data_IF_202851061147
#
_entry.id   IF_202851061147
#
_cell.length_a   1.000
_cell.length_b   1.000
_cell.length_c   1.000
_cell.angle_alpha   90.00
_cell.angle_beta   90.00
_cell.angle_gamma   90.00
#
_symmetry.space_group_name_H-M   'P 1'
#
loop_
_entity.id
_entity.type
_entity.pdbx_description
1 polymer ?
#
# COMPACT_ATOMS: atom_id res chain seq x y z
N UNK A 1 -21.84 -49.70 47.15
CA UNK A 1 -22.04 -48.61 46.72
C UNK A 1 -22.64 -48.43 45.55
N UNK A 2 -24.22 -47.44 45.57
CA UNK A 2 -24.44 -47.52 44.56
C UNK A 2 -23.92 -46.43 43.68
N UNK A 3 -23.68 -46.98 42.43
CA UNK A 3 -23.02 -46.18 41.31
C UNK A 3 -23.70 -44.75 40.64
N UNK A 4 -23.42 -43.77 40.96
CA UNK A 4 -24.11 -41.92 40.67
C UNK A 4 -24.38 -41.86 39.45
N UNK A 5 -25.45 -42.57 39.02
CA UNK A 5 -26.00 -41.89 37.63
C UNK A 5 -25.46 -40.27 37.01
N UNK A 6 -24.19 -40.89 36.34
CA UNK A 6 -23.93 -39.33 36.01
C UNK A 6 -25.68 -38.29 35.71
N UNK A 7 -25.48 -37.09 35.78
CA UNK A 7 -26.09 -36.35 35.43
C UNK A 7 -26.16 -36.16 34.01
N UNK A 8 -27.01 -36.04 33.04
CA UNK A 8 -27.11 -35.67 31.54
C UNK A 8 -26.44 -34.34 30.94
N UNK A 9 -25.39 -34.02 30.20
CA UNK A 9 -25.24 -32.69 30.31
C UNK A 9 -26.20 -31.43 30.04
N UNK A 10 -27.44 -31.42 29.94
CA UNK A 10 -28.71 -30.81 29.62
C UNK A 10 -29.12 -30.20 30.96
N UNK A 11 -29.06 -31.19 31.97
CA UNK A 11 -29.49 -30.82 33.71
C UNK A 11 -28.40 -29.93 33.74
N UNK A 12 -27.14 -30.55 34.00
CA UNK A 12 -26.21 -29.38 34.32
C UNK A 12 -26.32 -27.82 33.87
N UNK A 13 -26.32 -28.16 32.47
CA UNK A 13 -26.52 -26.63 32.29
C UNK A 13 -27.68 -26.11 32.84
N UNK A 14 -28.65 -26.34 32.93
CA UNK A 14 -29.81 -25.88 33.51
C UNK A 14 -29.70 -25.70 34.83
N UNK A 15 -29.30 -26.59 35.55
CA UNK A 15 -28.79 -26.25 36.83
C UNK A 15 -27.98 -25.09 36.86
N UNK A 16 -26.96 -24.95 36.31
CA UNK A 16 -26.27 -23.63 36.05
C UNK A 16 -26.77 -22.52 35.79
N UNK A 17 -27.53 -22.04 34.83
CA UNK A 17 -28.84 -21.28 34.80
C UNK A 17 -29.35 -21.01 35.89
N UNK A 18 -30.08 -21.66 36.59
CA UNK A 18 -30.93 -21.26 37.64
C UNK A 18 -29.96 -20.92 38.69
N UNK A 19 -28.90 -21.22 39.42
CA UNK A 19 -27.94 -20.64 39.99
C UNK A 19 -27.61 -19.01 39.41
N UNK A 20 -27.14 -19.01 38.16
CA UNK A 20 -26.77 -17.68 37.96
C UNK A 20 -27.73 -16.55 37.85
N UNK A 21 -29.32 -17.24 37.84
CA UNK A 21 -30.61 -16.22 37.60
C UNK A 21 -30.53 -15.50 38.78
N UNK A 22 -30.70 -16.89 39.70
CA UNK A 22 -30.52 -16.74 41.08
C UNK A 22 -29.58 -15.62 42.10
N UNK A 23 -28.80 -15.73 41.30
CA UNK A 23 -27.38 -14.67 41.91
C UNK A 23 -27.89 -13.46 41.67
N UNK A 24 -27.73 -13.37 40.47
CA UNK A 24 -28.16 -11.85 39.57
C UNK A 24 -29.32 -11.11 40.72
N UNK A 25 -30.65 -12.05 40.84
CA UNK A 25 -31.83 -11.58 40.99
C UNK A 25 -31.29 -11.55 42.63
N UNK A 26 -30.60 -11.90 43.68
CA UNK A 26 -29.94 -12.23 44.87
C UNK A 26 -28.97 -10.66 45.06
N UNK A 27 -28.34 -10.21 43.88
CA UNK A 27 -27.50 -9.11 44.03
C UNK A 27 -28.21 -7.79 43.24
N UNK A 28 -29.43 -7.90 42.50
CA UNK A 28 -30.55 -6.85 41.74
C UNK A 28 -29.62 -6.09 40.97
N UNK A 29 -28.50 -6.83 39.98
CA UNK A 29 -28.02 -6.39 38.66
C UNK A 29 -28.26 -7.04 37.81
N UNK A 30 -27.89 -6.09 36.56
CA UNK A 30 -28.08 -6.57 35.36
C UNK A 30 -26.33 -6.69 34.68
N UNK A 31 -26.26 -7.86 34.12
CA UNK A 31 -25.33 -8.42 33.41
C UNK A 31 -24.86 -8.15 32.11
N UNK A 32 -24.00 -7.29 31.75
CA UNK A 32 -23.87 -6.53 30.72
C UNK A 32 -22.52 -7.51 29.71
N UNK A 33 -22.40 -8.06 29.21
CA UNK A 33 -21.30 -8.88 28.62
C UNK A 33 -21.23 -8.14 26.73
N UNK A 34 -20.13 -7.37 27.10
CA UNK A 34 -19.65 -6.85 26.05
C UNK A 34 -18.33 -7.86 25.04
N UNK A 35 -18.98 -8.30 24.04
CA UNK A 35 -17.74 -9.40 22.88
C UNK A 35 -17.49 -8.43 22.05
N UNK A 36 -16.16 -8.14 21.72
CA UNK A 36 -15.20 -7.39 20.58
C UNK A 36 -14.35 -8.25 19.92
N UNK A 37 -14.37 -7.91 18.33
CA UNK A 37 -13.42 -8.82 17.73
C UNK A 37 -13.55 -9.90 17.33
N UNK A 38 -14.60 -10.58 17.59
CA UNK A 38 -14.88 -11.66 17.34
C UNK A 38 -14.45 -12.25 16.16
N UNK A 39 -14.76 -11.33 15.13
CA UNK A 39 -14.86 -11.65 13.31
C UNK A 39 -12.66 -11.89 13.31
N UNK A 40 -12.01 -11.38 13.99
CA UNK A 40 -10.35 -11.76 14.10
C UNK A 40 -10.04 -13.57 14.84
N UNK A 41 -11.39 -14.20 14.98
CA UNK A 41 -11.05 -15.52 15.46
C UNK A 41 -10.89 -16.42 14.57
N UNK A 42 -10.57 -17.33 14.40
CA UNK A 42 -10.35 -18.23 13.72
C UNK A 42 -11.83 -18.90 13.64
N UNK A 43 -12.31 -19.22 12.60
CA UNK A 43 -13.45 -20.00 12.03
C UNK A 43 -14.61 -21.28 13.09
N UNK A 44 -13.49 -21.82 13.68
CA UNK A 44 -14.16 -22.83 14.86
C UNK A 44 -14.31 -21.78 15.85
N UNK A 45 -13.27 -20.75 16.47
CA UNK A 45 -13.22 -20.31 17.82
C UNK A 45 -14.32 -19.51 17.62
N UNK A 46 -14.48 -18.63 16.44
CA UNK A 46 -15.72 -17.67 16.75
C UNK A 46 -17.73 -18.18 16.59
N UNK A 47 -17.23 -19.54 16.00
CA UNK A 47 -18.42 -20.44 16.16
C UNK A 47 -18.23 -20.75 17.61
N UNK A 48 -17.46 -22.09 17.62
CA UNK A 48 -18.01 -21.69 19.22
C UNK A 48 -18.31 -21.24 20.59
N UNK A 49 -17.66 -19.87 20.14
CA UNK A 49 -17.97 -18.48 21.04
C UNK A 49 -19.27 -18.49 20.83
N UNK A 50 -19.82 -17.92 19.74
CA UNK A 50 -21.10 -17.64 19.69
C UNK A 50 -22.08 -18.80 20.37
N UNK A 51 -21.81 -20.19 20.14
CA UNK A 51 -22.24 -21.28 20.26
C UNK A 51 -22.65 -21.24 21.75
N UNK A 52 -22.03 -21.30 22.71
CA UNK A 52 -21.26 -20.86 24.24
C UNK A 52 -21.85 -19.76 24.61
N UNK A 53 -22.30 -18.95 24.10
CA UNK A 53 -22.60 -17.03 24.51
C UNK A 53 -24.10 -17.91 24.20
N UNK A 54 -24.82 -18.73 23.27
CA UNK A 54 -26.18 -18.72 23.07
C UNK A 54 -26.48 -19.43 24.51
N UNK A 55 -25.92 -20.32 25.32
CA UNK A 55 -26.29 -20.66 26.88
C UNK A 55 -26.71 -19.85 27.84
N UNK A 56 -26.14 -18.65 27.77
CA UNK A 56 -26.27 -17.75 28.35
C UNK A 56 -27.38 -16.39 27.79
N UNK A 57 -27.14 -16.48 26.36
CA UNK A 57 -28.00 -15.62 25.93
C UNK A 57 -29.43 -15.28 26.66
N UNK A 58 -30.55 -16.68 27.18
CA UNK A 58 -31.93 -16.30 27.24
C UNK A 58 -31.89 -16.16 28.75
N UNK A 59 -30.83 -15.59 29.73
CA UNK A 59 -31.07 -15.62 31.34
C UNK A 59 -31.74 -14.37 31.17
N UNK A 60 -32.58 -13.88 31.91
CA UNK A 60 -33.14 -12.89 32.25
C UNK A 60 -32.04 -11.83 33.34
N UNK A 61 -31.94 -10.71 33.20
CA UNK A 61 -31.47 -9.50 33.69
C UNK A 61 -29.75 -10.11 32.84
N UNK A 62 -29.76 -10.03 31.85
CA UNK A 62 -28.92 -10.12 31.10
C UNK A 62 -28.77 -9.63 29.77
N UNK A 63 -27.70 -8.80 29.27
CA UNK A 63 -27.65 -8.53 28.22
C UNK A 63 -26.22 -8.75 27.28
N UNK A 64 -26.16 -8.90 26.13
CA UNK A 64 -24.62 -9.18 25.36
C UNK A 64 -24.87 -8.36 24.35
N UNK A 65 -23.90 -7.58 23.76
CA UNK A 65 -23.12 -6.15 22.76
C UNK A 65 -22.85 -7.11 22.31
N UNK A 66 -22.63 -7.64 20.72
CA UNK A 66 -21.71 -8.26 20.35
C UNK A 66 -21.15 -7.16 18.71
N UNK A 67 -19.81 -6.47 18.93
CA UNK A 67 -18.97 -6.26 17.93
C UNK A 67 -18.50 -6.97 16.37
N UNK A 68 -18.79 -6.74 15.68
CA UNK A 68 -18.16 -7.80 14.54
C UNK A 68 -18.11 -6.99 13.00
N UNK A 69 -17.32 -7.81 12.22
CA UNK A 69 -17.96 -7.55 10.87
C UNK A 69 -18.90 -8.58 10.40
N UNK A 70 -20.01 -8.15 9.79
CA UNK A 70 -21.09 -9.22 9.69
C UNK A 70 -20.78 -10.11 8.82
N UNK A 71 -19.71 -9.67 7.95
CA UNK A 71 -19.35 -10.51 6.43
C UNK A 71 -17.90 -11.55 6.67
N UNK A 72 -17.28 -11.09 7.83
CA UNK A 72 -16.06 -12.18 8.48
C UNK A 72 -16.95 -13.44 8.89
N UNK A 73 -18.01 -13.06 9.99
CA UNK A 73 -18.63 -14.05 10.76
C UNK A 73 -19.32 -14.80 9.85
N UNK A 74 -19.88 -14.26 9.09
CA UNK A 74 -20.65 -14.90 7.31
C UNK A 74 -20.05 -16.43 6.96
N UNK A 75 -18.82 -15.37 6.44
CA UNK A 75 -17.65 -16.63 6.20
C UNK A 75 -16.98 -17.60 7.28
N UNK A 76 -16.87 -17.49 8.57
CA UNK A 76 -16.64 -18.03 9.74
C UNK A 76 -17.41 -19.63 9.20
N UNK A 77 -19.09 -19.11 9.58
CA UNK A 77 -20.07 -19.87 9.69
C UNK A 77 -20.00 -20.92 8.14
N UNK A 78 -19.84 -20.68 7.31
CA UNK A 78 -19.86 -21.36 5.90
C UNK A 78 -18.30 -21.78 5.74
N UNK A 79 -17.44 -21.75 6.66
CA UNK A 79 -16.29 -22.72 6.61
C UNK A 79 -16.35 -23.44 7.56
N UNK A 80 -17.10 -23.42 8.90
CA UNK A 80 -17.46 -24.37 9.94
C UNK A 80 -18.16 -25.69 9.28
N UNK A 81 -19.23 -25.17 8.83
CA UNK A 81 -20.26 -26.12 8.32
C UNK A 81 -19.91 -26.48 7.23
N UNK A 82 -18.66 -26.51 6.47
CA UNK A 82 -18.37 -27.42 5.45
C UNK A 82 -18.64 -26.87 3.90
N UNK A 83 -17.76 -27.28 2.78
CA UNK A 83 -18.12 -26.81 1.61
C UNK A 83 -19.57 -27.26 1.14
N UNK A 84 -20.86 -27.65 1.63
CA UNK A 84 -22.29 -27.51 1.30
C UNK A 84 -22.51 -26.78 1.07
N UNK A 85 -22.94 -26.01 -0.19
CA UNK A 85 -24.09 -24.73 -1.03
C UNK A 85 -24.75 -24.79 0.13
N UNK A 86 -24.23 -23.85 1.57
CA UNK A 86 -25.38 -23.82 2.03
C UNK A 86 -25.54 -22.38 1.75
N UNK A 87 -26.90 -22.52 1.31
CA UNK A 87 -27.94 -21.38 1.37
C UNK A 87 -27.84 -19.82 2.03
N UNK A 88 -27.39 -18.67 1.40
CA UNK A 88 -27.57 -17.77 2.51
C UNK A 88 -28.67 -17.32 3.47
N UNK A 89 -29.56 -18.11 2.97
CA UNK A 89 -30.47 -18.39 3.70
C UNK A 89 -30.18 -19.31 5.40
N UNK A 90 -29.80 -20.32 5.33
CA UNK A 90 -28.63 -20.81 6.50
C UNK A 90 -28.21 -20.03 7.54
N UNK A 91 -27.16 -19.46 6.57
CA UNK A 91 -26.30 -18.50 7.58
C UNK A 91 -27.40 -17.28 7.86
N UNK A 92 -28.59 -16.90 7.49
CA UNK A 92 -28.75 -16.12 8.05
C UNK A 92 -29.80 -16.28 9.03
N UNK A 93 -30.47 -17.52 8.87
CA UNK A 93 -31.21 -18.09 9.95
C UNK A 93 -30.55 -18.09 11.50
N UNK A 94 -28.91 -18.54 11.12
CA UNK A 94 -28.16 -18.59 12.15
C UNK A 94 -28.27 -17.39 12.55
N UNK A 95 -27.96 -16.08 12.06
CA UNK A 95 -27.79 -14.66 12.88
C UNK A 95 -28.94 -14.38 13.94
N UNK A 96 -30.16 -14.84 12.44
CA UNK A 96 -31.24 -14.17 12.96
C UNK A 96 -31.75 -15.18 14.84
N UNK A 97 -31.47 -16.17 14.93
CA UNK A 97 -31.57 -16.75 15.76
C UNK A 97 -30.42 -16.43 17.66
N UNK A 98 -29.84 -15.88 17.03
CA UNK A 98 -28.36 -15.58 18.08
C UNK A 98 -28.50 -13.86 18.37
N UNK A 99 -28.88 -13.07 17.37
CA UNK A 99 -28.44 -11.43 17.49
C UNK A 99 -30.28 -10.94 17.61
N UNK A 100 -30.54 -10.61 18.45
CA UNK A 100 -32.03 -10.61 18.42
C UNK A 100 -32.28 -8.94 18.11
N UNK A 101 -31.16 -7.93 18.32
CA UNK A 101 -31.35 -6.67 17.40
C UNK A 101 -29.91 -6.27 16.78
N UNK A 102 -30.16 -6.73 15.56
CA UNK A 102 -29.00 -5.79 15.07
C UNK A 102 -28.42 -4.53 14.53
N UNK A 103 -27.98 -3.76 15.04
CA UNK A 103 -27.50 -2.43 15.22
C UNK A 103 -26.27 -2.34 13.80
N UNK A 104 -26.75 -1.92 12.96
CA UNK A 104 -25.51 -1.15 11.87
C UNK A 104 -24.81 0.17 12.26
N UNK A 105 -23.34 0.23 12.01
CA UNK A 105 -22.79 1.55 12.07
C UNK A 105 -22.88 1.82 10.87
N UNK A 106 -23.92 2.85 10.29
CA UNK A 106 -23.68 3.76 9.25
C UNK A 106 -22.37 4.24 9.01
N UNK A 107 -21.78 4.27 7.98
CA UNK A 107 -20.69 4.95 7.08
C UNK A 107 -20.70 6.81 7.56
N UNK A 108 -19.99 7.17 7.42
CA UNK A 108 -19.92 8.59 7.83
C UNK A 108 -20.01 9.03 6.61
N UNK A 109 -21.27 10.20 6.38
CA UNK A 109 -20.81 11.62 5.43
C UNK A 109 -20.28 12.04 5.41
N UNK A 110 -20.42 13.32 4.44
CA UNK A 110 -19.59 14.38 4.48
C UNK A 110 -19.28 15.07 5.45
N UNK A 111 -20.58 15.83 6.65
CA UNK A 111 -20.84 16.41 7.28
C UNK A 111 -20.17 15.68 8.56
N UNK A 112 -20.25 14.51 9.00
CA UNK A 112 -19.58 13.63 9.92
C UNK A 112 -18.04 13.74 9.78
N UNK A 113 -17.48 12.91 8.62
CA UNK A 113 -16.32 13.50 8.35
C UNK A 113 -15.31 14.62 8.54
N UNK A 114 -15.82 16.21 8.18
CA UNK A 114 -15.99 17.16 8.25
C UNK A 114 -15.70 17.93 9.47
N UNK A 115 -16.25 17.00 10.36
CA UNK A 115 -16.29 17.10 11.72
C UNK A 115 -15.17 16.14 12.83
N UNK A 116 -15.24 15.14 12.41
CA UNK A 116 -13.97 14.26 12.39
C UNK A 116 -12.54 14.85 12.45
N UNK A 117 -12.46 15.13 10.92
CA UNK A 117 -11.06 15.90 10.39
C UNK A 117 -10.75 17.02 11.22
N UNK A 118 -11.66 17.88 11.36
CA UNK A 118 -11.15 19.30 12.49
C UNK A 118 -11.13 18.94 13.70
N UNK A 119 -12.00 17.91 14.65
CA UNK A 119 -11.45 17.92 15.68
C UNK A 119 -10.23 16.89 16.03
N UNK A 120 -9.72 16.11 14.95
CA UNK A 120 -8.30 15.41 15.09
C UNK A 120 -7.33 16.18 14.91
N UNK A 121 -7.49 17.56 14.13
CA UNK A 121 -6.54 18.52 13.51
C UNK A 121 -6.92 19.48 14.90
N UNK A 122 -7.60 19.97 15.83
CA UNK A 122 -7.62 20.27 16.77
C UNK A 122 -6.76 19.84 17.83
N UNK A 123 -6.87 18.57 18.39
CA UNK A 123 -6.29 17.59 19.26
C UNK A 123 -4.96 17.42 18.83
N UNK A 124 -4.26 17.52 17.89
CA UNK A 124 -3.00 18.02 17.15
C UNK A 124 -2.55 19.32 17.47
N UNK A 125 -3.30 20.54 17.57
CA UNK A 125 -3.51 21.59 17.92
C UNK A 125 -2.77 21.98 18.87
N UNK A 126 -3.57 21.59 19.94
CA UNK A 126 -3.57 20.98 21.41
C UNK A 126 -2.64 21.18 21.67
N UNK A 127 -1.74 19.87 21.44
CA UNK A 127 -0.58 18.98 21.31
C UNK A 127 0.38 19.86 20.81
N UNK A 128 0.15 20.78 20.18
CA UNK A 128 1.19 21.63 19.55
C UNK A 128 1.14 23.05 20.57
N UNK A 129 0.61 23.22 21.31
CA UNK A 129 0.81 24.34 22.03
C UNK A 129 0.03 25.82 21.30
N UNK A 130 -0.82 25.23 20.46
CA UNK A 130 -1.47 26.22 19.38
C UNK A 130 -2.77 26.42 20.14
N UNK A 131 -3.55 25.94 20.74
CA UNK A 131 -5.16 26.00 21.12
C UNK A 131 -4.98 25.39 22.54
N UNK A 132 -5.95 25.84 23.38
CA UNK A 132 -6.01 25.34 25.25
C UNK A 132 -6.78 24.07 25.01
N UNK A 133 -6.75 23.80 25.64
CA UNK A 133 -7.57 22.10 26.35
C UNK A 133 -9.05 22.83 26.14
N UNK A 134 -9.20 23.80 27.40
CA UNK A 134 -10.83 24.50 27.30
C UNK A 134 -11.18 25.34 25.79
N UNK A 135 -10.49 25.78 25.10
CA UNK A 135 -10.48 26.08 23.47
C UNK A 135 -11.96 24.62 22.96
N UNK A 136 -10.73 24.12 23.28
CA UNK A 136 -10.90 22.42 22.30
C UNK A 136 -12.61 22.06 23.14
N UNK A 137 -12.09 21.51 23.94
CA UNK A 137 -13.41 20.71 24.94
C UNK A 137 -14.56 21.46 24.26
N UNK A 138 -14.69 23.34 24.31
CA UNK A 138 -15.83 24.26 24.53
C UNK A 138 -16.21 24.21 22.48
N UNK A 139 -15.18 23.91 21.70
CA UNK A 139 -15.47 23.82 20.16
C UNK A 139 -16.25 22.52 19.81
N UNK A 140 -16.10 21.26 20.73
CA UNK A 140 -16.04 19.56 20.67
C UNK A 140 -17.48 19.84 20.38
N UNK A 141 -17.99 20.44 21.40
CA UNK A 141 -19.63 20.33 22.25
C UNK A 141 -20.12 21.19 21.01
N UNK A 142 -19.71 22.13 19.99
CA UNK A 142 -20.46 23.17 19.01
C UNK A 142 -20.52 21.97 17.67
N UNK A 143 -19.12 21.18 17.40
CA UNK A 143 -18.89 20.95 15.98
C UNK A 143 -20.27 19.50 16.32
N UNK A 144 -20.00 18.55 17.20
CA UNK A 144 -20.62 17.60 17.71
C UNK A 144 -21.78 17.98 17.56
N UNK A 145 -23.08 19.01 18.30
CA UNK A 145 -24.49 19.47 17.77
C UNK A 145 -24.46 19.67 16.63
N UNK A 146 -23.63 20.53 15.68
CA UNK A 146 -23.39 20.79 14.03
C UNK A 146 -23.64 19.51 13.48
N UNK A 147 -22.77 18.47 13.82
CA UNK A 147 -22.94 17.63 12.88
C UNK A 147 -24.32 16.55 13.27
N UNK A 148 -24.62 16.83 14.69
CA UNK A 148 -25.98 15.65 14.84
C UNK A 148 -27.24 16.59 14.12
N UNK A 149 -26.75 17.73 13.68
CA UNK A 149 -27.97 18.30 13.04
C UNK A 149 -27.88 18.60 12.14
N UNK A 150 -27.41 17.90 11.15
CA UNK A 150 -26.92 17.90 9.68
C UNK A 150 -27.80 18.65 8.71
N UNK A 151 -29.25 18.57 9.07
CA UNK A 151 -30.04 18.57 7.83
C UNK A 151 -30.54 20.25 8.44
N UNK A 152 -29.93 20.77 9.35
CA UNK A 152 -29.76 22.37 9.52
C UNK A 152 -28.81 23.67 9.26
N UNK A 153 -28.58 22.81 8.23
CA UNK A 153 -27.47 23.89 7.11
C UNK A 153 -26.05 23.23 7.49
N UNK A 154 -25.48 21.89 8.22
CA UNK A 154 -24.45 21.01 8.57
C UNK A 154 -22.94 21.54 9.14
N UNK A 155 -22.37 21.16 9.15
CA UNK A 155 -20.90 21.75 9.43
C UNK A 155 -20.45 22.40 8.57
N UNK A 156 -20.18 23.73 8.18
CA UNK A 156 -19.87 24.93 7.28
C UNK A 156 -18.49 25.59 7.72
N UNK A 157 -17.21 26.06 7.28
CA UNK A 157 -16.15 26.96 7.91
C UNK A 157 -16.63 27.97 8.64
N UNK A 158 -17.86 28.65 8.26
CA UNK A 158 -18.01 29.98 9.46
C UNK A 158 -18.46 29.36 10.63
N UNK A 159 -18.80 27.82 10.54
CA UNK A 159 -19.75 27.40 11.98
C UNK A 159 -18.35 26.81 12.62
N UNK A 160 -16.98 26.22 11.52
CA UNK A 160 -15.82 26.01 12.40
C UNK A 160 -15.13 27.16 13.19
N UNK A 161 -15.13 28.17 12.33
CA UNK A 161 -14.68 29.17 12.71
C UNK A 161 -14.79 30.19 13.97
N UNK A 162 -16.21 29.74 14.31
CA UNK A 162 -16.93 30.19 15.29
C UNK A 162 -16.99 28.98 16.48
N UNK A 163 -16.84 28.38 16.08
CA UNK A 163 -16.53 27.04 17.28
C UNK A 163 -15.10 27.58 18.44
N UNK A 164 -14.08 27.76 17.50
CA UNK A 164 -13.28 28.11 17.77
C UNK A 164 -12.32 29.61 18.78
N UNK A 165 -13.34 30.40 17.72
CA UNK A 165 -13.14 32.01 18.53
C UNK A 165 -11.88 32.61 18.22
N UNK A 166 -11.36 32.80 19.32
CA UNK A 166 -9.86 33.30 19.28
C UNK A 166 -8.73 32.34 18.14
N UNK A 167 -9.06 31.17 18.77
CA UNK A 167 -8.25 29.83 18.38
C UNK A 167 -8.39 29.80 16.75
N UNK A 168 -9.46 30.24 16.52
CA UNK A 168 -9.75 29.74 14.65
C UNK A 168 -8.86 30.14 14.34
N UNK A 169 -8.08 31.57 14.26
CA UNK A 169 -7.04 32.09 13.33
C UNK A 169 -5.72 31.11 13.12
N UNK A 170 -5.68 30.42 14.17
CA UNK A 170 -4.27 29.34 14.34
C UNK A 170 -4.74 27.98 13.79
N UNK A 171 -5.94 27.81 13.87
CA UNK A 171 -6.46 26.52 12.68
C UNK A 171 -7.06 27.11 11.55
N UNK A 172 -6.45 28.15 11.19
CA UNK A 172 -7.37 28.53 9.55
C UNK A 172 -6.71 27.07 8.55
N UNK A 173 -5.59 26.90 8.64
CA UNK A 173 -5.06 25.69 7.87
C UNK A 173 -6.05 24.34 7.78
N UNK A 174 -6.02 23.78 9.29
CA UNK A 174 -6.80 22.80 9.36
C UNK A 174 -8.61 23.00 9.36
N UNK A 175 -9.05 24.23 9.16
CA UNK A 175 -10.38 24.27 9.08
C UNK A 175 -10.38 24.18 7.41
N UNK A 176 -9.84 24.65 6.66
CA UNK A 176 -9.85 24.63 5.19
C UNK A 176 -9.51 23.48 4.77
N UNK A 177 -8.16 22.43 5.67
CA UNK A 177 -8.38 21.07 4.74
C UNK A 177 -9.02 19.98 5.28
N UNK A 178 -10.15 20.62 6.26
CA UNK A 178 -11.05 20.07 6.82
C UNK A 178 -11.98 19.86 6.15
N UNK A 179 -12.61 21.46 5.30
CA UNK A 179 -13.74 21.43 4.38
C UNK A 179 -13.27 20.63 3.30
N UNK A 180 -12.18 21.10 2.48
CA UNK A 180 -11.83 20.83 1.52
C UNK A 180 -12.06 19.11 1.37
N UNK A 181 -11.28 18.05 1.77
CA UNK A 181 -10.49 16.97 2.04
C UNK A 181 -11.80 15.97 2.09
N UNK A 182 -13.14 16.70 2.94
CA UNK A 182 -13.67 15.63 3.65
C UNK A 182 -15.09 15.24 2.26
N UNK A 183 -15.15 15.80 1.57
CA UNK A 183 -15.99 15.14 0.25
C UNK A 183 -15.42 14.07 -0.69
N UNK A 184 -13.69 14.25 -0.68
CA UNK A 184 -12.70 13.42 -1.40
C UNK A 184 -12.86 12.27 -0.44
N UNK A 185 -12.47 12.36 0.56
CA UNK A 185 -12.30 11.00 1.74
C UNK A 185 -13.64 10.53 1.86
N UNK A 186 -14.68 11.35 1.67
CA UNK A 186 -16.40 9.79 1.37
C UNK A 186 -16.30 9.44 -0.31
N UNK A 187 -16.10 10.26 -0.99
CA UNK A 187 -15.57 10.06 -2.49
C UNK A 187 -15.03 9.13 -3.02
N UNK A 188 -13.86 8.89 -2.52
CA UNK A 188 -12.75 8.36 -3.10
C UNK A 188 -12.58 6.88 -2.53
N UNK A 189 -12.52 5.74 -3.30
CA UNK A 189 -12.67 4.39 -3.33
C UNK A 189 -12.03 3.72 -2.27
N UNK A 190 -10.76 4.58 -1.78
CA UNK A 190 -9.60 4.05 -1.22
C UNK A 190 -9.44 4.64 0.45
N UNK A 191 -10.71 5.11 0.60
CA UNK A 191 -11.07 5.76 2.25
C UNK A 191 -12.31 5.58 2.33
N UNK A 192 -13.37 6.01 1.48
CA UNK A 192 -14.75 5.57 1.23
C UNK A 192 -15.40 5.76 3.07
N UNK A 193 -15.16 7.21 3.69
CA UNK A 193 -15.60 7.25 5.00
C UNK A 193 -15.07 6.08 6.31
N UNK A 194 -14.19 5.22 5.78
CA UNK A 194 -14.16 4.74 7.13
C UNK A 194 -12.95 5.59 8.03
N UNK A 195 -13.26 5.82 9.56
CA UNK A 195 -12.86 6.73 10.05
C UNK A 195 -11.05 6.20 10.33
N UNK A 196 -11.14 4.90 10.58
CA UNK A 196 -9.86 3.91 10.50
C UNK A 196 -8.91 4.47 9.66
N UNK A 197 -9.28 4.63 8.43
CA UNK A 197 -8.83 4.98 7.16
C UNK A 197 -8.15 6.18 7.32
N UNK A 198 -8.74 6.95 7.40
CA UNK A 198 -8.54 8.48 7.65
C UNK A 198 -7.59 9.11 8.75
N UNK A 199 -7.60 8.52 10.23
CA UNK A 199 -6.84 8.47 11.12
C UNK A 199 -5.56 8.05 10.42
N UNK A 200 -5.71 7.00 9.78
CA UNK A 200 -3.95 6.25 9.15
C UNK A 200 -3.45 7.21 8.08
N UNK A 201 -4.41 7.85 7.41
CA UNK A 201 -3.89 8.78 6.49
C UNK A 201 -3.62 10.14 7.18
N UNK A 202 -4.25 10.31 7.95
CA UNK A 202 -3.29 11.57 8.76
C UNK A 202 -2.77 11.33 9.37
N UNK A 203 -2.01 10.44 10.37
CA UNK A 203 -1.18 9.93 10.36
C UNK A 203 0.59 9.65 10.02
N UNK A 204 -0.14 9.22 8.68
CA UNK A 204 1.13 8.82 7.68
C UNK A 204 1.38 10.54 7.12
N UNK A 205 0.43 11.47 6.94
CA UNK A 205 1.17 12.58 6.88
C UNK A 205 1.34 13.36 7.76
N UNK A 206 1.48 13.00 9.36
CA UNK A 206 2.29 13.67 10.10
C UNK A 206 3.79 13.47 10.05
N UNK A 207 3.64 11.75 9.86
CA UNK A 207 5.29 11.02 9.83
C UNK A 207 5.96 11.60 8.19
N UNK A 208 5.24 11.78 7.94
CA UNK A 208 6.12 12.36 6.13
C UNK A 208 6.23 14.45 6.27
N UNK A 209 5.37 14.94 7.22
CA UNK A 209 5.56 16.35 7.87
C UNK A 209 7.13 16.41 8.32
N UNK A 210 7.37 15.63 9.51
CA UNK A 210 8.28 15.56 10.00
C UNK A 210 9.40 15.26 9.73
N UNK A 211 9.53 14.15 8.89
CA UNK A 211 10.37 13.17 8.17
C UNK A 211 11.62 14.42 7.10
N UNK A 212 9.79 15.44 6.25
CA UNK A 212 10.12 16.17 5.47
C UNK A 212 11.50 17.21 6.08
N UNK A 213 10.58 18.18 7.31
CA UNK A 213 11.45 18.94 8.25
C UNK A 213 12.36 18.36 8.56
N UNK A 214 12.57 17.13 9.22
CA UNK A 214 14.06 16.81 9.86
C UNK A 214 14.81 16.56 8.29
N UNK A 215 14.74 15.93 7.60
CA UNK A 215 15.56 16.71 6.43
C UNK A 215 15.73 17.93 5.43
N UNK A 216 15.14 19.01 5.87
CA UNK A 216 15.46 20.30 5.80
C UNK A 216 14.89 20.68 4.47
N UNK A 217 13.92 19.50 4.14
CA UNK A 217 12.61 19.77 2.93
C UNK A 217 11.80 20.95 2.71
N UNK A 218 11.77 21.77 2.38
CA UNK A 218 10.89 23.25 2.61
C UNK A 218 9.61 22.52 1.41
N UNK A 219 8.53 21.60 2.18
CA UNK A 219 7.43 21.56 0.99
C UNK A 219 6.20 21.68 2.19
N UNK A 220 5.44 22.59 1.27
CA UNK A 220 3.82 23.07 1.69
C UNK A 220 2.96 22.01 2.28
N UNK A 221 2.78 22.02 3.57
CA UNK A 221 1.86 20.94 3.98
C UNK A 221 0.19 20.84 3.40
N UNK A 222 -0.03 21.62 2.65
CA UNK A 222 -1.34 21.37 1.77
C UNK A 222 -0.94 20.85 0.02
N UNK A 223 0.38 21.03 -0.09
CA UNK A 223 0.88 19.69 -1.32
C UNK A 223 1.07 18.81 -0.87
N UNK A 224 1.78 18.60 0.37
CA UNK A 224 2.18 17.32 0.93
C UNK A 224 0.42 16.44 1.04
N UNK A 225 -0.46 17.10 1.53
CA UNK A 225 -1.64 16.84 1.63
C UNK A 225 -2.39 15.92 0.10
N UNK A 226 -2.41 16.98 -1.00
CA UNK A 226 -2.75 17.21 -1.89
C UNK A 226 -2.17 15.75 -2.89
N UNK A 227 -0.66 15.68 -2.88
CA UNK A 227 -0.23 14.68 -3.28
C UNK A 227 -0.47 13.51 -2.73
N UNK A 228 -0.79 13.05 -1.16
CA UNK A 228 -0.68 12.01 -0.51
C UNK A 228 -2.27 11.21 -0.80
N UNK A 229 -2.83 12.40 -0.98
CA UNK A 229 -4.55 11.68 -1.50
C UNK A 229 -4.38 11.49 -2.87
N UNK A 230 -3.77 12.08 -3.66
CA UNK A 230 -3.68 11.17 -5.26
C UNK A 230 -2.69 9.98 -5.36
N UNK A 231 -1.51 10.02 -4.40
CA UNK A 231 -0.94 8.72 -4.30
C UNK A 231 -2.25 7.51 -3.74
N UNK A 232 -3.10 7.62 -2.40
CA UNK A 232 -3.32 6.66 -1.84
C UNK A 232 -4.99 6.16 -2.74
N UNK A 233 -5.48 7.63 -3.78
CA UNK A 233 -7.14 6.93 -4.27
C UNK A 233 -6.54 6.98 -5.42
N UNK A 234 -5.30 7.65 -6.10
CA UNK A 234 -5.31 7.31 -7.79
C UNK A 234 -5.66 5.76 -8.02
N UNK A 235 -5.76 5.64 -9.34
CA UNK A 235 -5.38 4.17 -10.05
C UNK A 235 -3.54 4.35 -9.75
N UNK A 236 -3.22 3.31 -9.83
CA UNK A 236 -1.26 2.80 -9.72
C UNK A 236 -0.78 3.29 -10.92
N UNK A 237 -1.62 3.06 -12.32
CA UNK A 237 -0.62 3.58 -13.39
C UNK A 237 -0.59 5.07 -13.32
N UNK A 238 -1.86 5.71 -12.72
CA UNK A 238 -2.00 7.56 -12.89
C UNK A 238 -0.92 7.91 -11.88
N UNK A 239 -0.14 7.36 -11.02
CA UNK A 239 0.51 7.62 -10.03
C UNK A 239 1.79 7.48 -10.17
N UNK A 240 2.37 6.23 -11.56
CA UNK A 240 3.42 6.11 -12.08
C UNK A 240 3.67 6.88 -13.34
N UNK A 241 2.89 7.31 -14.15
CA UNK A 241 2.80 7.88 -14.99
C UNK A 241 3.23 9.26 -14.36
N UNK A 242 2.42 9.84 -13.16
CA UNK A 242 2.94 11.03 -12.32
C UNK A 242 4.50 10.99 -12.28
N UNK A 243 5.03 9.90 -11.42
CA UNK A 243 6.34 9.88 -11.08
C UNK A 243 7.03 9.61 -12.53
N UNK A 244 6.55 8.98 -13.62
CA UNK A 244 7.49 8.87 -14.94
C UNK A 244 8.12 10.50 -15.79
N UNK A 245 6.63 11.23 -15.56
CA UNK A 245 6.85 12.56 -16.30
C UNK A 245 7.43 13.41 -15.32
N UNK A 246 7.92 13.68 -13.92
CA UNK A 246 8.26 14.22 -13.29
C UNK A 246 10.28 13.93 -13.53
N UNK A 247 10.22 12.57 -13.45
CA UNK A 247 11.25 11.94 -13.36
C UNK A 247 12.23 12.30 -14.65
N UNK A 248 11.69 12.33 -15.96
CA UNK A 248 12.35 12.58 -17.29
C UNK A 248 12.71 14.36 -17.89
N UNK A 249 11.99 15.24 -16.64
CA UNK A 249 12.65 16.14 -16.15
C UNK A 249 13.63 16.99 -15.11
N UNK A 250 14.14 17.75 -15.71
CA UNK A 250 15.34 18.08 -14.81
C UNK A 250 15.18 19.53 -13.87
N UNK A 251 13.99 19.75 -14.07
CA UNK A 251 13.55 21.08 -13.39
C UNK A 251 12.25 20.47 -12.18
N UNK A 252 11.73 19.36 -12.35
CA UNK A 252 10.80 18.22 -11.37
C UNK A 252 9.25 18.61 -11.54
N UNK A 253 8.94 19.74 -12.08
CA UNK A 253 7.64 19.99 -12.76
C UNK A 253 6.98 19.18 -13.23
N UNK A 254 5.92 19.27 -13.12
CA UNK A 254 4.46 18.55 -13.79
C UNK A 254 4.01 19.58 -15.02
N UNK A 255 4.37 20.07 -15.99
CA UNK A 255 4.19 21.16 -16.63
C UNK A 255 2.54 20.36 -17.26
N UNK A 256 2.67 19.14 -17.59
CA UNK A 256 1.01 19.10 -17.96
C UNK A 256 0.21 19.04 -16.73
N UNK A 257 0.27 18.57 -15.23
CA UNK A 257 -0.60 19.33 -14.73
C UNK A 257 -0.83 20.69 -14.88
N UNK A 258 0.26 21.96 -14.92
CA UNK A 258 -0.10 23.09 -14.94
C UNK A 258 -0.96 23.57 -16.07
N UNK A 259 -0.64 22.76 -17.61
CA UNK A 259 -2.03 23.11 -18.59
C UNK A 259 -3.08 22.05 -18.26
N UNK A 260 -3.68 21.68 -17.45
CA UNK A 260 -4.75 20.98 -16.98
C UNK A 260 -5.41 21.17 -16.00
N UNK A 261 -4.47 21.87 -15.52
CA UNK A 261 -5.18 23.03 -13.99
C UNK A 261 -5.34 24.39 -14.81
N UNK A 262 -4.80 24.61 -15.40
CA UNK A 262 -5.07 26.04 -16.25
C UNK A 262 -6.25 25.81 -16.99
N UNK A 263 -6.72 25.02 -17.55
CA UNK A 263 -7.48 24.74 -18.62
C UNK A 263 -9.30 24.69 -17.51
N UNK A 264 -8.84 23.97 -17.28
CA UNK A 264 -9.87 23.78 -15.57
C UNK A 264 -10.20 24.79 -15.03
N UNK A 265 -9.46 26.05 -14.83
CA UNK A 265 -9.19 27.50 -14.51
C UNK A 265 -10.13 28.29 -15.14
N UNK A 266 -10.11 27.69 -16.58
CA UNK A 266 -10.79 28.37 -17.96
C UNK A 266 -11.88 28.20 -17.86
N UNK A 267 -12.42 26.73 -17.35
CA UNK A 267 -13.98 26.27 -17.46
C UNK A 267 -13.49 25.40 -18.70
N UNK A 268 -12.77 24.77 -19.70
CA UNK A 268 -12.67 24.10 -20.78
C UNK A 268 -12.30 22.84 -19.97
N UNK A 269 -12.67 21.73 -20.95
CA UNK A 269 -12.33 19.80 -20.91
C UNK A 269 -11.00 19.84 -21.03
N UNK A 270 -9.95 19.92 -20.26
CA UNK A 270 -8.67 19.67 -20.65
C UNK A 270 -8.76 18.18 -21.31
N UNK A 271 -7.74 18.12 -22.56
CA UNK A 271 -7.51 16.32 -22.53
C UNK A 271 -6.51 15.94 -21.56
N UNK A 272 -7.16 14.78 -20.92
CA UNK A 272 -5.68 14.05 -20.44
C UNK A 272 -5.04 13.28 -20.64
N UNK A 273 -3.50 13.48 -20.24
CA UNK A 273 -2.13 13.14 -21.01
C UNK A 273 -2.34 11.63 -21.23
N UNK A 274 -2.99 10.55 -20.70
CA UNK A 274 -3.32 9.69 -20.60
C UNK A 274 -4.45 8.91 -19.88
N UNK A 275 -5.03 7.20 -20.44
CA UNK A 275 -5.95 6.89 -19.99
C UNK A 275 -6.79 6.62 -18.50
N UNK A 276 -5.58 6.43 -17.84
CA UNK A 276 -5.02 6.59 -16.57
C UNK A 276 -5.69 7.74 -15.88
N UNK A 277 -5.73 8.91 -16.63
CA UNK A 277 -5.88 9.76 -16.12
C UNK A 277 -7.33 10.39 -16.12
N UNK A 278 -7.75 9.60 -16.85
CA UNK A 278 -9.56 10.21 -17.26
C UNK A 278 -10.84 9.81 -15.70
N UNK A 279 -10.15 9.43 -14.80
CA UNK A 279 -10.98 8.94 -14.14
C UNK A 279 -11.73 9.85 -13.06
N UNK A 280 -13.05 9.87 -12.69
CA UNK A 280 -13.94 11.25 -12.11
C UNK A 280 -12.62 11.42 -11.01
N UNK A 281 -12.29 10.80 -10.09
CA UNK A 281 -11.47 11.04 -9.37
C UNK A 281 -10.85 11.97 -9.22
N UNK A 282 -9.59 12.02 -10.40
CA UNK A 282 -8.46 12.63 -10.69
C UNK A 282 -9.11 14.14 -11.72
N UNK A 283 -10.12 14.12 -11.89
CA UNK A 283 -11.15 15.46 -12.44
C UNK A 283 -11.29 16.08 -10.79
N UNK A 284 -11.52 15.22 -10.16
CA UNK A 284 -11.98 16.26 -8.73
C UNK A 284 -10.96 16.43 -7.73
N UNK A 285 -9.95 16.00 -8.07
CA UNK A 285 -8.67 15.99 -7.07
C UNK A 285 -7.73 17.30 -7.78
N UNK A 286 -7.66 17.07 -9.16
CA UNK A 286 -7.05 18.55 -10.28
C UNK A 286 -8.12 19.55 -9.64
N UNK A 287 -9.08 19.82 -9.18
CA UNK A 287 -9.92 20.89 -8.88
C UNK A 287 -9.62 21.78 -7.40
N UNK A 288 -8.57 20.70 -7.13
CA UNK A 288 -8.32 20.66 -5.48
C UNK A 288 -6.90 22.17 -4.94
N UNK A 289 -7.17 22.67 -4.24
CA UNK A 289 -5.76 23.80 -3.67
C UNK A 289 -4.55 22.83 -3.00
N UNK A 290 -3.30 23.28 -3.34
CA UNK A 290 -2.67 23.82 -3.88
C UNK A 290 -2.50 23.79 -5.36
N UNK A 291 -2.66 24.30 -6.61
CA UNK A 291 -2.03 23.68 -7.37
C UNK A 291 -0.77 23.58 -7.46
N UNK A 292 -0.38 22.05 -8.25
CA UNK A 292 0.84 21.68 -8.67
C UNK A 292 1.58 22.00 -9.25
N UNK A 293 0.93 22.44 -10.56
CA UNK A 293 2.33 22.39 -11.91
C UNK A 293 3.57 23.09 -11.77
N UNK A 294 3.13 24.17 -10.61
CA UNK A 294 4.10 25.02 -10.99
C UNK A 294 5.40 24.99 -9.75
N UNK A 295 4.95 23.60 -8.96
CA UNK A 295 5.68 23.45 -7.86
C UNK A 295 7.14 22.14 -8.26
N UNK A 296 8.16 22.18 -7.64
CA UNK A 296 8.86 20.92 -7.89
C UNK A 296 8.67 19.61 -6.98
N UNK A 297 8.24 18.69 -7.87
CA UNK A 297 7.26 17.43 -6.84
C UNK A 297 8.46 16.50 -6.86
N UNK A 298 9.48 16.75 -6.72
CA UNK A 298 11.08 15.56 -6.50
C UNK A 298 10.87 15.83 -4.92
N UNK A 299 10.70 16.35 -4.18
CA UNK A 299 10.53 16.91 -2.65
C UNK A 299 9.92 15.37 -2.00
N UNK A 300 8.48 15.69 -3.01
CA UNK A 300 7.13 15.25 -2.38
C UNK A 300 7.28 13.65 -2.82
N UNK A 301 7.71 13.44 -4.29
CA UNK A 301 7.84 12.42 -4.58
C UNK A 301 9.05 11.41 -3.77
N UNK A 302 9.89 12.20 -3.31
CA UNK A 302 10.81 11.45 -2.56
C UNK A 302 10.73 11.01 -1.37
N UNK A 303 9.33 11.69 -0.66
CA UNK A 303 8.79 11.06 0.38
C UNK A 303 7.60 9.88 0.39
N UNK A 304 6.88 9.90 -0.89
CA UNK A 304 6.44 8.78 -1.21
C UNK A 304 7.26 7.72 -1.94
N UNK A 305 8.31 7.39 -1.48
CA UNK A 305 8.76 6.38 -2.24
C UNK A 305 8.30 5.28 -1.26
N UNK A 306 7.73 5.04 -0.54
CA UNK A 306 7.56 3.85 0.29
C UNK A 306 6.78 3.08 -0.10
N UNK A 307 5.90 3.63 -1.36
CA UNK A 307 4.81 3.10 -2.84
C UNK A 307 5.78 2.98 -4.02
N UNK A 308 6.88 3.77 -4.04
CA UNK A 308 8.19 3.79 -4.78
C UNK A 308 8.92 2.71 -4.96
N UNK A 309 9.02 2.08 -3.29
CA UNK A 309 10.12 1.44 -3.25
C UNK A 309 9.18 -0.22 -3.74
N UNK A 310 8.20 -0.18 -3.90
CA UNK A 310 7.53 -1.37 -4.37
C UNK A 310 7.38 -1.00 -5.90
N UNK A 311 8.04 -0.19 -6.33
CA UNK A 311 8.70 -0.12 -7.56
C UNK A 311 9.99 -0.73 -8.02
N UNK A 312 10.63 -1.52 -7.11
CA UNK A 312 11.59 -2.32 -7.44
C UNK A 312 10.83 -3.61 -8.24
N UNK A 313 9.42 -3.67 -7.82
CA UNK A 313 8.75 -4.36 -8.72
C UNK A 313 8.11 -3.97 -10.13
N UNK A 314 8.88 -2.71 -10.49
CA UNK A 314 8.87 -2.61 -12.12
C UNK A 314 9.88 -3.39 -13.24
N UNK A 315 10.83 -3.68 -12.06
CA UNK A 315 11.52 -4.75 -12.82
C UNK A 315 10.56 -6.19 -13.50
N UNK A 316 9.54 -6.21 -13.02
CA UNK A 316 8.40 -7.08 -13.77
C UNK A 316 9.08 -7.45 -15.23
N UNK A 317 9.41 -7.90 -15.37
CA UNK A 317 9.47 -8.72 -16.95
C UNK A 317 8.00 -9.66 -17.80
N UNK A 318 7.94 -9.09 -18.77
CA UNK A 318 6.69 -10.16 -19.44
C UNK A 318 6.38 -11.10 -18.60
N UNK A 319 5.62 -12.06 -19.15
CA UNK A 319 5.39 -12.87 -18.74
C UNK A 319 6.20 -13.73 -19.98
N UNK A 320 6.35 -13.45 -20.84
CA UNK A 320 7.37 -14.25 -21.66
C UNK A 320 8.54 -13.91 -21.46
N UNK A 321 8.94 -12.87 -21.26
CA UNK A 321 10.66 -12.13 -20.17
C UNK A 321 10.75 -13.11 -19.40
N UNK A 322 9.81 -13.68 -18.50
CA UNK A 322 10.29 -14.03 -17.03
C UNK A 322 10.38 -15.70 -17.35
N UNK A 323 9.50 -16.55 -18.51
CA UNK A 323 9.70 -17.48 -18.74
C UNK A 323 11.21 -18.20 -19.86
N UNK A 324 11.62 -16.66 -20.49
CA UNK A 324 12.65 -16.88 -21.31
C UNK A 324 14.03 -16.48 -20.12
N UNK A 325 14.20 -15.40 -19.18
CA UNK A 325 14.57 -15.42 -17.62
C UNK A 325 14.78 -16.72 -17.37
N UNK A 326 13.90 -17.78 -17.09
CA UNK A 326 14.19 -18.93 -16.32
C UNK A 326 14.43 -19.91 -17.38
N UNK A 327 14.21 -20.10 -18.47
CA UNK A 327 15.19 -20.78 -19.02
C UNK A 327 16.79 -20.59 -19.69
N UNK A 328 16.92 -19.11 -19.57
CA UNK A 328 18.23 -18.64 -19.62
C UNK A 328 19.31 -19.12 -18.00
N UNK A 329 18.52 -19.26 -17.22
CA UNK A 329 19.28 -19.47 -16.16
C UNK A 329 19.34 -20.86 -15.54
N UNK A 330 18.49 -21.52 -15.97
CA UNK A 330 18.93 -22.79 -16.52
C UNK A 330 19.68 -23.39 -17.91
N UNK A 331 19.99 -22.59 -18.25
CA UNK A 331 21.40 -22.93 -19.43
C UNK A 331 22.65 -22.97 -19.09
N UNK A 332 23.02 -23.94 -18.95
CA UNK A 332 24.65 -24.16 -19.03
C UNK A 332 25.67 -23.46 -20.17
N UNK A 333 25.04 -23.50 -21.21
CA UNK A 333 25.83 -22.93 -22.22
C UNK A 333 25.15 -22.00 -23.34
N UNK A 334 25.56 -21.70 -23.79
CA UNK A 334 24.72 -20.49 -25.04
C UNK A 334 23.84 -21.07 -25.76
N UNK A 335 22.76 -21.22 -25.85
CA UNK A 335 21.67 -21.87 -25.87
C UNK A 335 20.97 -20.64 -27.75
N UNK A 336 21.27 -21.34 -29.23
CA UNK A 336 20.68 -20.42 -29.71
C UNK A 336 19.45 -20.14 -29.83
N UNK A 337 18.52 -20.96 -29.68
CA UNK A 337 17.08 -20.63 -29.55
C UNK A 337 16.64 -19.48 -28.59
N UNK A 338 17.46 -19.51 -27.48
CA UNK A 338 17.02 -18.26 -26.47
C UNK A 338 17.60 -17.13 -26.99
N UNK A 339 18.57 -17.29 -27.60
CA UNK A 339 18.99 -15.88 -28.18
C UNK A 339 18.21 -15.29 -29.42
N UNK A 340 17.43 -16.01 -29.94
CA UNK A 340 16.59 -15.63 -31.16
C UNK A 340 15.01 -15.40 -30.35
N UNK A 341 14.70 -15.79 -29.60
CA UNK A 341 13.81 -15.63 -28.31
C UNK A 341 13.96 -14.23 -27.77
N UNK A 342 15.08 -13.86 -27.36
CA UNK A 342 15.49 -12.19 -27.05
C UNK A 342 15.40 -11.06 -28.06
N UNK A 343 15.98 -11.73 -29.37
CA UNK A 343 15.17 -10.62 -30.49
C UNK A 343 14.13 -10.35 -30.60
N UNK A 344 12.89 -11.46 -30.32
CA UNK A 344 11.32 -11.33 -30.73
C UNK A 344 11.54 -10.51 -29.54
N UNK A 345 11.48 -10.31 -28.45
CA UNK A 345 10.73 -9.37 -27.37
C UNK A 345 11.52 -8.05 -27.64
N UNK A 346 12.49 -7.74 -28.30
CA UNK A 346 13.51 -6.51 -27.94
C UNK A 346 14.09 -5.93 -27.33
N UNK A 347 14.71 -4.97 -27.69
CA UNK A 347 16.22 -4.74 -26.77
C UNK A 347 15.96 -4.32 -25.28
N UNK A 348 14.63 -3.25 -25.30
CA UNK A 348 14.42 -2.94 -23.52
C UNK A 348 14.15 -4.13 -22.66
N UNK A 349 13.32 -5.64 -23.33
CA UNK A 349 13.37 -6.47 -22.47
C UNK A 349 14.42 -7.10 -22.54
N UNK A 350 15.53 -7.11 -23.18
CA UNK A 350 16.79 -7.61 -22.80
C UNK A 350 17.59 -7.20 -21.99
N UNK A 351 17.62 -5.71 -22.16
CA UNK A 351 18.44 -4.91 -21.24
C UNK A 351 18.01 -5.07 -19.59
N UNK A 352 16.62 -5.38 -19.20
CA UNK A 352 16.52 -5.54 -18.02
C UNK A 352 16.47 -7.00 -17.50
N UNK A 353 16.56 -8.20 -18.47
CA UNK A 353 16.86 -9.72 -18.25
C UNK A 353 18.45 -9.75 -17.87
N UNK A 354 19.36 -8.65 -18.55
CA UNK A 354 20.68 -8.27 -18.06
C UNK A 354 21.41 -7.94 -16.80
N UNK A 355 20.16 -6.44 -16.89
CA UNK A 355 19.94 -6.10 -15.28
C UNK A 355 19.86 -7.42 -13.92
N UNK A 356 18.86 -7.66 -14.31
CA UNK A 356 18.40 -9.21 -13.11
C UNK A 356 19.75 -9.71 -12.95
N UNK A 357 20.65 -10.83 -14.10
CA UNK A 357 21.42 -11.47 -14.25
C UNK A 357 22.63 -11.12 -13.51
N UNK A 358 22.81 -10.10 -13.79
CA UNK A 358 23.93 -9.38 -12.99
C UNK A 358 23.88 -9.08 -11.73
N UNK A 359 22.49 -8.87 -11.24
CA UNK A 359 22.12 -9.23 -9.45
C UNK A 359 22.45 -10.47 -9.12
N UNK A 360 21.97 -11.45 -9.85
CA UNK A 360 22.61 -12.62 -9.58
C UNK A 360 23.84 -13.38 -9.79
N UNK A 361 24.71 -12.39 -10.40
CA UNK A 361 25.90 -12.39 -10.40
C UNK A 361 26.94 -12.56 -9.37
N UNK A 362 26.48 -10.88 -8.96
CA UNK A 362 26.89 -9.90 -7.59
C UNK A 362 26.69 -11.53 -6.48
N UNK A 363 25.33 -11.81 -6.72
CA UNK A 363 25.12 -12.73 -5.35
C UNK A 363 26.05 -13.45 -5.69
N UNK A 364 26.22 -14.27 -6.55
CA UNK A 364 26.69 -15.59 -7.09
C UNK A 364 28.11 -15.54 -7.09
N UNK A 365 28.88 -14.26 -6.61
CA UNK A 365 30.42 -13.83 -6.81
C UNK A 365 30.81 -14.01 -7.80
N UNK A 366 30.42 -14.04 -9.19
CA UNK A 366 30.53 -13.81 -10.40
C UNK A 366 31.27 -15.42 -10.77
N UNK A 367 30.51 -16.13 -10.27
CA UNK A 367 30.62 -17.94 -11.43
C UNK A 367 30.24 -18.06 -12.48
N UNK A 368 30.88 -19.32 -13.40
CA UNK A 368 31.01 -19.44 -14.60
C UNK A 368 29.31 -19.27 -15.18
N UNK A 369 28.52 -20.18 -14.34
CA UNK A 369 27.40 -20.22 -15.31
C UNK A 369 26.49 -18.88 -15.12
N UNK A 370 26.82 -17.47 -14.09
CA UNK A 370 26.01 -16.60 -14.38
C UNK A 370 26.66 -15.48 -15.30
N UNK A 371 28.05 -15.75 -16.23
CA UNK A 371 28.71 -15.33 -16.98
C UNK A 371 28.40 -15.49 -18.08
N UNK A 372 28.07 -16.93 -18.46
CA UNK A 372 27.74 -17.69 -19.61
C UNK A 372 26.10 -17.46 -20.04
N UNK A 373 25.49 -17.17 -18.86
CA UNK A 373 24.15 -17.04 -19.19
C UNK A 373 24.11 -15.63 -19.97
N UNK A 374 24.25 -14.38 -19.07
CA UNK A 374 24.57 -13.41 -19.62
C UNK A 374 25.03 -12.97 -20.15
N UNK A 375 25.81 -13.52 -21.34
CA UNK A 375 26.37 -13.72 -22.80
C UNK A 375 25.15 -13.78 -23.88
N UNK A 376 24.18 -14.21 -23.50
CA UNK A 376 22.93 -14.29 -24.34
C UNK A 376 22.30 -13.66 -24.71
N UNK A 377 22.40 -11.99 -24.03
CA UNK A 377 22.07 -10.65 -24.15
C UNK A 377 22.69 -10.43 -25.49
N UNK A 378 23.92 -10.18 -24.82
CA UNK A 378 24.89 -8.76 -25.84
C UNK A 378 24.80 -10.16 -27.57
N UNK A 379 24.61 -11.26 -27.31
CA UNK A 379 24.41 -11.96 -28.69
C UNK A 379 23.45 -11.62 -29.25
N UNK A 380 22.30 -11.61 -28.64
CA UNK A 380 21.00 -11.31 -29.36
C UNK A 380 20.81 -9.78 -29.81
N UNK A 381 21.59 -8.84 -28.85
CA UNK A 381 21.51 -7.27 -29.41
C UNK A 381 23.22 -6.93 -28.78
N UNK A 382 23.68 -6.60 -30.09
CA UNK A 382 25.07 -6.39 -29.69
C UNK A 382 25.67 -4.67 -29.68
N UNK A 383 23.97 -4.20 -29.33
CA UNK A 383 24.08 -2.77 -28.40
C UNK A 383 24.24 -2.91 -27.40
N UNK A 384 24.14 -3.88 -26.02
CA UNK A 384 23.73 -4.28 -25.07
C UNK A 384 25.40 -4.77 -24.60
N UNK A 385 26.41 -5.21 -26.00
CA UNK A 385 28.16 -5.26 -25.38
C UNK A 385 28.26 -4.06 -24.14
N UNK A 386 28.35 -2.90 -24.21
CA UNK A 386 28.97 -1.62 -23.42
C UNK A 386 28.32 -2.33 -21.58
N UNK A 387 27.26 -2.77 -21.51
CA UNK A 387 26.62 -2.89 -20.19
C UNK A 387 26.86 -4.41 -19.96
N UNK A 388 27.30 -5.07 -20.24
CA UNK A 388 27.97 -6.19 -20.17
C UNK A 388 29.03 -6.65 -19.98
N UNK A 389 30.01 -5.30 -20.41
CA UNK A 389 31.60 -4.99 -20.32
C UNK A 389 31.61 -4.33 -19.03
N UNK A 390 30.63 -3.42 -18.49
CA UNK A 390 30.48 -2.53 -17.25
C UNK A 390 30.30 -3.79 -15.73
N UNK A 391 29.37 -4.64 -15.95
CA UNK A 391 29.45 -6.12 -15.74
C UNK A 391 30.43 -6.52 -15.44
N UNK A 392 31.37 -7.09 -16.58
CA UNK A 392 32.47 -8.06 -16.13
C UNK A 392 33.93 -7.11 -15.57
N UNK A 393 33.98 -5.48 -15.83
CA UNK A 393 34.37 -4.46 -14.84
C UNK A 393 34.40 -4.81 -13.03
N UNK A 394 33.13 -5.29 -13.11
CA UNK A 394 32.93 -5.15 -11.74
C UNK A 394 33.75 -6.57 -10.89
N UNK A 395 33.87 -7.46 -11.76
CA UNK A 395 34.80 -8.75 -10.63
C UNK A 395 36.34 -8.36 -10.68
N UNK A 396 36.17 -8.79 -9.51
CA UNK A 396 37.51 -8.39 -8.84
C UNK A 396 38.87 -8.92 -9.70
N UNK A 397 39.89 -8.30 -9.65
CA UNK A 397 40.95 -8.85 -10.95
C UNK A 397 41.55 -10.25 -10.52
N UNK A 398 41.66 -10.33 -9.30
CA UNK A 398 41.64 -12.12 -9.11
C UNK A 398 41.09 -13.13 -9.34
N UNK A 399 39.78 -12.85 -9.63
CA UNK A 399 38.66 -13.72 -9.72
C UNK A 399 38.18 -13.79 -11.38
N UNK A 400 38.69 -13.06 -12.30
CA UNK A 400 38.61 -13.42 -13.82
C UNK A 400 38.62 -14.88 -14.59
N UNK A 401 37.35 -15.25 -14.91
CA UNK A 401 37.66 -16.50 -15.58
C UNK A 401 38.02 -16.25 -16.81
N UNK A 402 39.42 -17.44 -16.58
CA UNK A 402 39.97 -17.54 -18.15
C UNK A 402 38.84 -18.75 -19.16
N UNK A 403 38.12 -19.66 -18.83
CA UNK A 403 37.16 -20.36 -19.63
C UNK A 403 36.49 -19.13 -20.85
N UNK A 404 36.31 -18.10 -20.02
CA UNK A 404 35.18 -16.80 -20.82
C UNK A 404 35.77 -16.33 -21.99
N UNK A 405 37.13 -16.38 -21.79
CA UNK A 405 37.85 -15.42 -22.85
C UNK A 405 37.64 -15.98 -24.27
N UNK A 406 37.70 -17.11 -24.51
CA UNK A 406 38.13 -17.60 -26.59
C UNK A 406 36.62 -17.25 -26.51
N UNK A 407 35.26 -17.35 -25.82
CA UNK A 407 33.76 -17.21 -26.17
C UNK A 407 33.52 -15.65 -26.20
N UNK A 408 34.11 -14.77 -25.60
CA UNK A 408 34.09 -13.17 -25.89
C UNK A 408 35.15 -12.71 -27.12
N UNK A 409 35.82 -13.42 -27.05
CA UNK A 409 36.92 -12.90 -27.93
C UNK A 409 36.58 -12.93 -29.96
N UNK A 410 35.57 -13.66 -29.92
CA UNK A 410 34.76 -13.77 -31.26
C UNK A 410 33.63 -12.45 -31.39
N UNK A 411 33.58 -11.42 -30.62
CA UNK A 411 33.03 -10.51 -30.11
C UNK A 411 33.21 -8.88 -30.17
N UNK A 412 32.76 -8.18 -31.20
CA UNK A 412 33.88 -6.75 -31.62
C UNK A 412 33.69 -5.85 -30.45
N UNK A 413 32.83 -5.97 -29.30
CA UNK A 413 32.66 -5.33 -28.56
C UNK A 413 33.70 -5.49 -27.22
N UNK A 414 34.05 -7.16 -27.72
CA UNK A 414 34.57 -7.26 -26.22
C UNK A 414 36.57 -6.75 -26.65
N UNK A 415 36.96 -6.42 -27.76
CA UNK A 415 38.47 -6.56 -28.20
C UNK A 415 39.15 -5.23 -26.79
N UNK A 416 38.50 -4.42 -26.33
CA UNK A 416 39.25 -3.33 -25.73
C UNK A 416 39.27 -3.91 -24.40
N UNK A 417 37.99 -4.80 -23.46
CA UNK A 417 38.38 -5.23 -22.77
C UNK A 417 39.63 -6.21 -22.43
N UNK A 418 39.55 -7.05 -23.16
CA UNK A 418 40.37 -8.25 -23.22
C UNK A 418 41.69 -7.37 -23.61
N UNK A 419 42.32 -6.12 -23.81
CA UNK A 419 43.57 -5.73 -24.17
C UNK A 419 43.73 -5.23 -22.46
N UNK A 420 42.52 -4.81 -22.45
CA UNK A 420 43.01 -4.04 -20.24
C UNK A 420 43.30 -5.00 -19.73
N UNK A 421 42.48 -6.44 -19.94
CA UNK A 421 42.98 -7.69 -19.02
C UNK A 421 44.28 -8.31 -18.93
N UNK A 422 44.70 -8.13 -20.34
CA UNK A 422 45.96 -8.77 -20.63
C UNK A 422 47.15 -7.91 -19.69
N UNK A 423 47.15 -6.53 -20.10
CA UNK A 423 48.08 -5.57 -19.48
C UNK A 423 48.02 -5.87 -17.68
N UNK A 424 46.95 -5.72 -17.48
CA UNK A 424 46.72 -5.83 -16.04
C UNK A 424 47.55 -6.78 -15.42
N UNK A 425 48.32 -6.11 -14.22
CA UNK A 425 49.48 -7.41 -13.34
C UNK A 425 48.54 -7.97 -12.50
N UNK A 426 47.44 -7.72 -12.05
CA UNK A 426 46.62 -8.52 -11.05
C UNK A 426 45.38 -9.50 -11.34
N UNK A 427 45.74 -9.64 -12.71
CA UNK A 427 45.33 -10.75 -13.76
C UNK A 427 45.66 -11.73 -13.15
N UNK A 428 44.99 -12.92 -13.03
CA UNK A 428 45.30 -14.53 -12.79
C UNK A 428 45.99 -15.14 -14.29
N UNK A 429 47.56 -15.64 -13.93
CA UNK A 429 48.44 -16.16 -15.11
C UNK A 429 47.17 -17.14 -16.09
N UNK A 430 46.54 -17.72 -15.60
CA UNK A 430 45.19 -18.77 -16.89
C UNK A 430 44.50 -17.53 -17.32
N UNK A 431 44.04 -16.31 -17.10
CA UNK A 431 43.75 -15.51 -18.15
C UNK A 431 44.90 -14.60 -18.81
N UNK A 432 45.61 -14.56 -18.56
CA UNK A 432 46.68 -13.83 -19.32
C UNK A 432 47.43 -14.99 -20.50
N UNK A 433 47.10 -15.89 -20.32
CA UNK A 433 47.83 -17.16 -20.53
C UNK A 433 47.17 -17.33 -21.81
N UNK A 434 45.28 -17.54 -21.50
CA UNK A 434 44.38 -17.62 -22.31
C UNK A 434 44.34 -16.66 -23.46
N UNK A 435 44.80 -15.13 -23.35
CA UNK A 435 44.23 -14.10 -23.71
C UNK A 435 45.78 -14.24 -25.38
N UNK A 436 47.12 -14.58 -24.46
CA UNK A 436 48.24 -14.65 -25.32
C UNK A 436 48.14 -15.79 -25.52
N UNK A 437 47.92 -16.99 -25.53
CA UNK A 437 47.59 -18.43 -26.05
C UNK A 437 46.79 -18.35 -27.45
N UNK A 438 45.34 -17.69 -27.72
CA UNK A 438 44.96 -17.49 -28.85
C UNK A 438 45.49 -16.60 -29.86
N UNK A 439 46.21 -15.71 -29.33
CA UNK A 439 46.75 -14.55 -30.16
C UNK A 439 48.52 -15.20 -31.23
N UNK A 440 48.25 -16.22 -30.95
CA UNK A 440 49.23 -17.42 -31.82
C UNK A 440 48.72 -18.98 -32.55
N UNK A 441 47.30 -18.13 -33.17
CA UNK A 441 46.80 -19.04 -33.83
C UNK A 441 46.00 -18.60 -34.47
N UNK A 442 46.27 -17.54 -34.72
CA UNK A 442 44.98 -16.48 -35.89
C UNK A 442 45.87 -15.72 -37.07
#
# INVERSE_FOLDING_TARGET
>A
LKEKEGKSLPQEIQELRGVFEDLLVSLDVTLIVLVDDLDRCLPDTAISTLEAMRLLLFLPRTAFIIAADEQMIRGAVRTHFGNVDLSDELVTSYFDKLIQVPLRVPRLGVTEIKGYLILLLAELAEFRGDISKEARIAAQSVILNAVRQSWAGGLTRKRMEQAYGSGAGKLSLEIDLADQLASMMVSAHGIDGNPRLIKRFLNNLMIRDAVAKAQGLSIAFDQLVKLQLFERCAPPAAFEYLVKQVAEREDGKATFIAEIEEALAKGDTPAMPDASWSEPFVSDWLKLNPRLGDADLRPLLYLSRDRALSLASFDELSPEGRALLEGILEADTIMAPLVEQLKTLGEAEADRILTRIRRRARSNQWDRASLVQALHVPRAFPSLGPAYINMLNEIPAAKRPAPLIPVIRQEDWAKDLLERWGVDAKSPAPVRNAITRLGRES
#
